data_IF_831618824983
#
_entry.id   IF_831618824983
#
_cell.length_a   1.000
_cell.length_b   1.000
_cell.length_c   1.000
_cell.angle_alpha   90.00
_cell.angle_beta   90.00
_cell.angle_gamma   90.00
#
_symmetry.space_group_name_H-M   'P 1'
#
loop_
_entity.id
_entity.type
_entity.pdbx_description
1 polymer ?
#
# COMPACT_ATOMS: atom_id res chain seq x y z
N UNK A 1 18.73 -2.28 -4.69
CA UNK A 1 17.20 -1.48 -5.48
C UNK A 1 17.05 -0.49 -6.37
N UNK A 2 15.82 -0.37 -7.38
CA UNK A 2 15.77 0.12 -8.22
C UNK A 2 14.50 1.50 -8.59
N UNK A 3 14.76 2.66 -8.12
CA UNK A 3 14.10 3.84 -7.61
C UNK A 3 13.64 4.27 -9.09
N UNK A 4 14.05 4.33 -10.34
CA UNK A 4 13.26 4.78 -11.51
C UNK A 4 12.74 3.83 -12.33
N UNK A 5 13.19 2.51 -11.81
CA UNK A 5 12.21 1.41 -12.37
C UNK A 5 10.91 1.33 -11.55
N UNK A 6 10.94 1.37 -10.34
CA UNK A 6 10.01 1.06 -9.20
C UNK A 6 9.23 2.23 -9.58
N UNK A 7 9.02 3.65 -9.89
CA UNK A 7 8.95 4.92 -10.52
C UNK A 7 7.54 4.18 -11.90
N UNK A 8 8.63 3.90 -12.68
CA UNK A 8 7.82 3.56 -13.91
C UNK A 8 6.82 2.64 -13.74
N UNK A 9 7.04 1.44 -13.07
CA UNK A 9 5.99 0.05 -12.70
C UNK A 9 4.89 1.07 -11.94
N UNK A 10 4.88 1.86 -10.92
CA UNK A 10 3.41 2.84 -10.72
C UNK A 10 2.99 3.63 -11.37
N UNK A 11 3.79 4.61 -12.32
CA UNK A 11 3.70 5.56 -13.47
C UNK A 11 2.59 4.41 -14.55
N UNK A 12 2.59 2.76 -14.94
CA UNK A 12 2.52 2.31 -15.62
C UNK A 12 0.96 1.85 -15.04
N UNK A 13 0.81 2.02 -14.41
CA UNK A 13 -0.45 1.36 -13.20
C UNK A 13 -1.54 2.53 -13.04
N UNK A 14 -2.77 1.87 -13.63
CA UNK A 14 -3.85 2.24 -13.49
C UNK A 14 -4.68 1.99 -12.63
N UNK A 15 -6.01 3.12 -12.37
CA UNK A 15 -6.89 2.70 -11.03
C UNK A 15 -8.06 1.46 -11.75
N UNK A 16 -7.92 0.63 -12.47
CA UNK A 16 -8.02 -0.01 -13.28
C UNK A 16 -7.90 -1.22 -12.99
N UNK A 17 -6.31 -1.22 -12.87
CA UNK A 17 -5.64 -2.47 -12.60
C UNK A 17 -5.58 -2.82 -10.96
N UNK A 18 -5.98 -2.52 -9.81
CA UNK A 18 -6.53 -2.44 -9.07
C UNK A 18 -7.47 -2.91 -8.09
N UNK A 19 -7.45 -4.24 -6.95
CA UNK A 19 -8.62 -4.63 -7.18
C UNK A 19 -9.88 -3.51 -7.06
N UNK A 20 -11.05 -4.44 -7.75
CA UNK A 20 -12.30 -3.64 -7.86
C UNK A 20 -13.16 -3.26 -6.51
N UNK A 21 -12.63 -4.32 -5.58
CA UNK A 21 -13.53 -4.38 -4.25
C UNK A 21 -13.32 -2.47 -3.65
N UNK A 22 -14.83 -2.26 -3.05
CA UNK A 22 -15.11 -1.06 -2.33
C UNK A 22 -13.83 -0.72 -1.48
N UNK A 23 -13.66 -1.66 -0.46
CA UNK A 23 -12.37 -1.37 0.52
C UNK A 23 -10.88 -0.93 -0.40
N UNK A 24 -10.77 -1.95 -1.28
CA UNK A 24 -9.43 -1.71 -2.41
C UNK A 24 -9.25 -0.15 -2.38
N UNK A 25 -10.56 0.32 -3.18
CA UNK A 25 -10.45 1.14 -3.77
C UNK A 25 -10.64 2.58 -2.84
N UNK A 26 -11.90 2.04 -1.98
CA UNK A 26 -11.11 3.55 -0.52
C UNK A 26 -10.27 3.18 0.02
N UNK A 27 -9.48 2.31 0.00
CA UNK A 27 -7.98 2.64 0.50
C UNK A 27 -7.27 3.41 -0.68
N UNK A 28 -7.16 3.16 -1.69
CA UNK A 28 -6.14 3.90 -3.13
C UNK A 28 -6.74 5.59 -2.98
N UNK A 29 -8.04 5.96 -2.89
CA UNK A 29 -8.40 7.07 -2.72
C UNK A 29 -7.98 7.86 -1.15
N UNK A 30 -8.06 7.26 -0.66
CA UNK A 30 -7.68 7.95 1.02
C UNK A 30 -6.52 7.79 1.78
N UNK A 31 -5.67 6.71 1.66
CA UNK A 31 -4.89 6.49 2.43
C UNK A 31 -3.97 7.60 2.43
N UNK A 32 -3.14 8.07 1.29
CA UNK A 32 -2.36 8.98 0.94
C UNK A 32 -2.35 11.00 1.56
N UNK A 33 -3.66 10.38 1.98
CA UNK A 33 -4.13 11.73 2.54
C UNK A 33 -3.95 11.57 4.28
N UNK A 34 -4.68 10.30 4.53
CA UNK A 34 -4.74 9.86 6.00
C UNK A 34 -2.93 9.92 6.66
N UNK A 35 -2.41 9.32 5.38
CA UNK A 35 -0.59 9.20 6.30
C UNK A 35 0.50 9.81 5.12
N UNK A 36 -0.16 11.02 4.99
CA UNK A 36 0.66 11.79 4.77
C UNK A 36 2.60 11.70 4.11
N UNK A 37 3.18 11.19 5.66
CA UNK A 37 4.47 11.07 6.05
C UNK A 37 4.78 10.04 5.55
N UNK A 38 4.35 8.65 5.55
CA UNK A 38 4.35 6.98 5.13
C UNK A 38 4.27 7.32 3.57
N UNK A 39 3.36 8.33 2.93
CA UNK A 39 3.51 8.44 1.78
C UNK A 39 4.63 8.72 0.75
N UNK A 40 5.41 10.06 1.63
CA UNK A 40 6.47 10.50 1.19
C UNK A 40 7.87 9.78 1.92
N UNK A 41 7.45 8.83 2.59
CA UNK A 41 8.89 8.02 2.49
C UNK A 41 8.76 6.86 1.80
N UNK A 42 7.88 5.94 0.93
CA UNK A 42 7.34 5.53 0.22
C UNK A 42 8.01 5.58 -1.07
N UNK A 43 7.27 6.97 -1.32
CA UNK A 43 7.97 7.87 -2.30
C UNK A 43 9.55 8.05 -2.82
N UNK A 44 10.35 7.74 -1.55
CA UNK A 44 11.30 8.18 -1.42
C UNK A 44 12.37 6.66 -2.50
N UNK A 45 11.50 5.49 -2.06
CA UNK A 45 11.70 4.29 -2.68
C UNK A 45 11.13 4.08 -4.55
N UNK A 46 10.60 5.32 -4.72
CA UNK A 46 9.46 5.05 -6.48
C UNK A 46 8.46 4.41 -5.63
N UNK A 47 7.86 4.20 -4.50
CA UNK A 47 6.99 3.88 -4.64
C UNK A 47 5.03 4.52 -4.35
N UNK A 48 4.44 3.73 -4.77
CA UNK A 48 2.81 4.64 -5.02
C UNK A 48 2.31 3.88 -3.67
N UNK A 49 1.92 4.66 -3.02
CA UNK A 49 1.11 4.30 -2.07
C UNK A 49 -0.13 3.75 -2.30
N UNK A 50 -0.81 4.60 -3.00
CA UNK A 50 -2.23 4.40 -3.28
C UNK A 50 -2.51 3.62 -4.24
N UNK A 51 -1.24 2.69 -4.55
CA UNK A 51 -1.09 1.55 -5.46
C UNK A 51 -1.04 -0.23 -4.98
N UNK A 52 -1.87 -0.36 -4.09
CA UNK A 52 -1.11 -1.33 -3.39
C UNK A 52 -0.86 -2.82 -4.28
N UNK A 53 -0.53 -3.70 -4.00
CA UNK A 53 0.05 -5.16 -4.59
C UNK A 53 -1.40 -5.61 -3.83
N UNK A 54 -1.39 -6.17 -2.85
CA UNK A 54 -2.29 -6.63 -1.88
C UNK A 54 -3.12 -5.97 -0.50
N UNK A 55 -3.67 -6.27 -0.27
CA UNK A 55 -4.82 -5.24 1.02
C UNK A 55 -5.34 -6.58 1.57
N UNK A 56 -4.76 -6.81 3.19
CA UNK A 56 -5.45 -7.75 4.17
C UNK A 56 -6.27 -6.53 4.94
N UNK A 57 -7.67 -6.70 4.89
CA UNK A 57 -8.37 -5.63 5.46
C UNK A 57 -9.87 -6.51 6.67
N UNK A 58 -10.26 -5.36 7.38
CA UNK A 58 -11.70 -6.12 8.08
C UNK A 58 -12.25 -4.61 8.36
N UNK A 59 -13.25 -4.86 7.54
CA UNK A 59 -14.25 -4.19 7.66
C UNK A 59 -14.98 -3.79 9.01
N UNK A 60 -15.20 -2.67 10.08
CA UNK A 60 -15.50 -2.01 11.35
C UNK A 60 -16.96 -1.23 10.93
N UNK A 61 -17.77 -1.66 10.10
CA UNK A 61 -18.59 -0.39 9.52
C UNK A 61 -19.47 -0.01 11.13
N UNK A 62 -19.79 -0.85 12.18
CA UNK A 62 -20.33 -0.06 13.04
C UNK A 62 -19.73 0.57 14.02
N UNK A 63 -18.46 0.75 13.48
CA UNK A 63 -16.92 1.36 14.29
C UNK A 63 -16.81 2.98 13.46
N UNK A 64 -17.43 2.72 12.08
CA UNK A 64 -17.09 3.73 11.00
C UNK A 64 -15.58 3.85 10.41
N UNK A 65 -15.02 2.76 10.71
CA UNK A 65 -13.93 2.68 9.69
C UNK A 65 -13.22 1.38 9.38
N UNK A 66 -12.21 1.14 8.19
CA UNK A 66 -11.44 -0.19 7.75
C UNK A 66 -10.55 -0.47 8.22
N UNK A 67 -10.25 -1.28 8.83
CA UNK A 67 -8.84 -1.95 9.17
C UNK A 67 -8.04 -2.72 8.55
N UNK A 68 -6.58 -2.15 7.66
CA UNK A 68 -6.12 -2.95 7.14
C UNK A 68 -4.86 -3.72 7.99
N UNK A 69 -4.88 -5.10 7.99
CA UNK A 69 -3.99 -5.71 9.01
C UNK A 69 -2.84 -5.25 8.26
N UNK A 70 -2.66 -5.67 7.26
CA UNK A 70 -1.45 -5.33 6.02
C UNK A 70 -1.85 -5.14 4.96
N UNK A 71 -0.42 -4.23 4.49
CA UNK A 71 -1.28 -3.75 2.61
C UNK A 71 -0.04 -3.78 2.19
N UNK A 72 0.62 -4.08 1.04
CA UNK A 72 1.77 -4.53 0.42
C UNK A 72 1.73 -3.99 -0.62
N UNK A 73 3.75 -3.36 -0.97
CA UNK A 73 3.88 -2.51 -2.18
C UNK A 73 4.83 -3.78 -2.83
N UNK A 74 5.23 -3.27 -3.87
CA UNK A 74 6.49 -3.66 -4.93
C UNK A 74 7.67 -2.53 -4.76
N UNK A 75 8.77 -3.10 -4.49
CA UNK A 75 9.99 -2.58 -4.94
C UNK A 75 11.11 -3.24 -5.93
N UNK A 76 10.97 -2.54 -6.70
CA UNK A 76 12.03 -3.20 -8.00
C UNK A 76 13.45 -3.35 -7.62
N UNK A 77 14.27 -4.58 -7.62
CA UNK A 77 15.63 -4.80 -7.57
C UNK A 77 15.71 -5.47 -6.28
N UNK A 78 17.06 -5.67 -5.69
CA UNK A 78 16.98 -6.17 -4.46
C UNK A 78 16.99 -5.14 -2.98
N UNK A 79 16.75 -6.02 -1.98
CA UNK A 79 16.70 -5.26 -0.53
C UNK A 79 17.54 -4.31 0.14
N UNK A 80 18.66 -4.20 -0.12
CA UNK A 80 20.16 -3.39 -0.28
C UNK A 80 19.56 -1.79 0.08
N UNK A 81 19.83 -1.26 0.99
CA UNK A 81 19.51 0.04 1.37
C UNK A 81 18.08 0.19 2.09
N UNK A 82 17.03 -0.83 1.59
CA UNK A 82 15.54 -0.42 2.67
C UNK A 82 15.83 -0.38 3.76
N UNK A 83 15.05 0.19 4.32
CA UNK A 83 14.66 0.74 6.09
C UNK A 83 13.57 0.32 6.45
N UNK A 84 13.78 -0.72 7.04
CA UNK A 84 11.94 -0.67 7.99
C UNK A 84 12.07 0.30 9.57
N UNK A 85 10.68 0.77 9.24
CA UNK A 85 10.21 2.16 10.15
C UNK A 85 8.73 1.65 11.04
N UNK A 86 9.13 2.79 11.78
CA UNK A 86 7.47 2.60 12.63
C UNK A 86 7.21 3.78 12.01
N UNK A 87 5.92 4.20 12.28
CA UNK A 87 5.40 5.48 12.35
C UNK A 87 4.45 5.39 13.37
N UNK A 88 4.54 5.62 14.64
CA UNK A 88 4.19 5.26 15.74
C UNK A 88 3.48 3.87 15.67
N UNK A 89 2.37 3.36 15.80
CA UNK A 89 1.83 2.10 15.59
C UNK A 89 1.49 1.39 14.39
N UNK A 90 2.08 2.13 13.37
CA UNK A 90 2.05 1.40 11.61
C UNK A 90 3.37 1.28 11.50
N UNK A 91 3.61 0.00 10.79
CA UNK A 91 5.09 -0.67 10.84
C UNK A 91 5.41 -0.92 9.33
N UNK A 92 6.84 -0.27 8.98
CA UNK A 92 6.42 -1.02 7.08
C UNK A 92 8.18 -1.40 7.37
N UNK A 93 7.92 -2.71 6.65
CA UNK A 93 8.83 -3.95 6.86
C UNK A 93 8.61 -4.82 5.32
N UNK A 94 9.86 -5.35 5.19
CA UNK A 94 9.80 -6.43 3.83
C UNK A 94 9.14 -7.72 4.19
N UNK A 95 8.53 -7.85 3.53
CA UNK A 95 7.51 -9.47 3.36
C UNK A 95 8.23 -10.49 2.54
N UNK A 96 7.99 -11.86 3.28
CA UNK A 96 8.55 -12.67 2.68
C UNK A 96 7.09 -13.84 2.07
N UNK A 97 6.18 -13.31 2.08
CA UNK A 97 4.75 -14.14 2.46
C UNK A 97 4.32 -13.10 1.67
N UNK A 98 3.90 -12.77 -0.24
CA UNK A 98 3.25 -11.81 -0.68
C UNK A 98 2.96 -13.13 -2.15
N UNK A 99 1.71 -12.27 -2.51
CA UNK A 99 1.50 -12.95 -3.90
C UNK A 99 2.50 -12.29 -4.60
N UNK A 100 2.30 -13.46 -5.96
CA UNK A 100 3.47 -12.93 -7.09
C UNK A 100 2.93 -11.48 -7.55
N UNK A 101 3.69 -10.50 -8.26
CA UNK A 101 3.55 -9.22 -8.70
C UNK A 101 3.77 -9.77 -9.90
N UNK A 102 3.01 -8.99 -11.09
CA UNK A 102 3.30 -8.69 -12.32
C UNK A 102 4.87 -8.38 -13.54
N UNK A 103 5.58 -8.79 -12.27
CA UNK A 103 6.96 -8.13 -12.90
C UNK A 103 7.98 -9.13 -13.32
N UNK A 104 8.59 -9.02 -14.39
CA UNK A 104 9.79 -10.11 -14.87
C UNK A 104 11.15 -9.59 -14.40
N UNK A 105 11.40 -8.36 -13.89
CA UNK A 105 12.57 -8.27 -12.98
C UNK A 105 12.53 -8.55 -11.65
N UNK A 106 14.33 -8.59 -10.81
CA UNK A 106 13.96 -9.22 -9.69
C UNK A 106 13.22 -7.45 -8.62
N UNK A 107 12.20 -8.12 -7.82
CA UNK A 107 11.95 -7.59 -7.19
C UNK A 107 11.72 -7.65 -5.32
N UNK A 108 11.24 -7.23 -4.66
CA UNK A 108 11.08 -7.56 -3.46
C UNK A 108 9.52 -6.72 -2.94
N UNK A 109 9.06 -7.29 -2.09
CA UNK A 109 7.32 -6.76 -0.88
C UNK A 109 8.00 -5.92 -0.12
N UNK A 110 7.05 -4.65 0.20
CA UNK A 110 7.32 -4.48 1.52
C UNK A 110 5.98 -4.23 2.06
N UNK A 111 5.73 -4.40 3.48
CA UNK A 111 4.43 -4.56 3.85
C UNK A 111 3.99 -3.39 4.93
N UNK A 112 2.85 -2.62 4.76
CA UNK A 112 2.76 -2.01 5.65
C UNK A 112 1.34 -2.47 6.71
N UNK A 113 1.18 -1.91 7.89
CA UNK A 113 0.73 -1.99 8.92
C UNK A 113 0.83 -1.97 10.11
N UNK A 114 -0.26 -1.99 11.02
CA UNK A 114 -1.82 -1.95 10.76
C UNK A 114 -1.90 -0.36 10.32
N UNK A 115 -3.25 -0.93 9.23
CA UNK A 115 -3.38 0.95 8.85
C UNK A 115 -5.39 0.93 9.07
N UNK A 116 -5.54 2.35 10.03
CA UNK A 116 -6.91 2.34 9.55
C UNK A 116 -7.52 3.84 9.13
N UNK A 117 -8.57 3.46 7.75
CA UNK A 117 -8.78 4.70 7.51
C UNK A 117 -10.35 4.76 7.87
N UNK A 118 -10.59 5.80 8.32
CA UNK A 118 -11.92 6.32 8.84
C UNK A 118 -13.23 6.07 7.47
N UNK A 119 -13.91 5.57 8.10
CA UNK A 119 -15.23 5.29 6.78
C UNK A 119 -16.07 5.78 7.06
N UNK A 120 -16.74 7.30 6.98
CA UNK A 120 -18.05 7.68 6.98
C UNK A 120 -19.30 6.71 5.85
N UNK A 121 -19.93 5.82 6.35
CA UNK A 121 -21.04 5.28 5.61
C UNK A 121 -21.91 6.02 4.62
N UNK A 122 -21.34 6.60 3.62
CA UNK A 122 -22.38 7.95 3.05
C UNK A 122 -23.61 7.29 2.75
N UNK A 123 -24.42 7.01 3.59
CA UNK A 123 -26.01 6.55 3.73
C UNK A 123 -26.38 6.01 2.49
N UNK A 124 -26.01 4.15 2.84
CA UNK A 124 -27.02 3.95 1.89
C UNK A 124 -28.60 4.70 2.54
N UNK A 125 -29.04 5.24 1.20
CA UNK A 125 -30.50 5.41 1.64
C UNK A 125 -31.78 4.84 0.62
#
# INVERSE_FOLDING_TARGET
>A
MDIEKTKAYYAEMTFTDLCPCECCQYYARHIKAAYPQIAKYLAAYGVDIEKPLETMYVEEFDKGFIFYWTVQYVVIGDEEGFREMAFGDVSLYIEKLHPQAMVQENYFVVSLGPVTLNYAKESYK
#
